data_IF_431132737279
#
_entry.id   IF_431132737279
#
_cell.length_a   1.000
_cell.length_b   1.000
_cell.length_c   1.000
_cell.angle_alpha   90.00
_cell.angle_beta   90.00
_cell.angle_gamma   90.00
#
_symmetry.space_group_name_H-M   'P 1'
#
loop_
_entity.id
_entity.type
_entity.pdbx_description
1 polymer ?
#
# COMPACT_ATOMS: atom_id res chain seq x y z
N UNK A 1 3.86 -29.45 -23.49
CA UNK A 1 4.59 -28.31 -22.81
C UNK A 1 3.94 -28.25 -21.58
N UNK A 2 2.75 -28.64 -21.01
CA UNK A 2 2.43 -29.16 -19.49
C UNK A 2 3.35 -29.98 -18.63
N UNK A 3 3.53 -31.37 -19.34
CA UNK A 3 4.04 -31.86 -18.37
C UNK A 3 5.76 -31.77 -18.35
N UNK A 4 6.36 -30.23 -18.13
CA UNK A 4 7.50 -29.67 -18.01
C UNK A 4 7.45 -28.63 -17.73
N UNK A 5 6.43 -28.32 -17.02
CA UNK A 5 6.67 -26.87 -16.32
C UNK A 5 5.83 -27.51 -14.78
N UNK A 6 6.14 -26.31 -14.13
CA UNK A 6 5.21 -26.62 -12.68
C UNK A 6 3.87 -26.01 -13.09
N UNK A 7 3.10 -26.44 -12.02
CA UNK A 7 1.31 -26.07 -12.37
C UNK A 7 1.54 -24.00 -12.31
N UNK A 8 2.54 -23.71 -11.50
CA UNK A 8 2.41 -22.02 -11.50
C UNK A 8 3.03 -21.52 -12.99
N UNK A 9 4.19 -22.33 -13.50
CA UNK A 9 4.77 -21.98 -14.41
C UNK A 9 3.64 -22.41 -15.55
N UNK A 10 3.32 -22.85 -15.81
CA UNK A 10 1.83 -23.26 -16.43
C UNK A 10 0.65 -23.05 -16.86
N UNK A 11 0.09 -22.08 -15.44
CA UNK A 11 -0.70 -20.90 -15.33
C UNK A 11 -0.21 -19.80 -15.97
N UNK A 12 0.68 -19.58 -15.83
CA UNK A 12 1.71 -18.36 -16.74
C UNK A 12 1.81 -18.39 -18.06
N UNK A 13 2.49 -19.62 -18.41
CA UNK A 13 2.42 -20.04 -19.92
C UNK A 13 1.00 -20.10 -21.00
N UNK A 14 0.26 -20.43 -19.76
CA UNK A 14 -1.33 -20.76 -20.44
C UNK A 14 -1.58 -19.07 -20.65
N UNK A 15 -1.55 -17.97 -19.98
CA UNK A 15 -1.84 -16.85 -19.73
C UNK A 15 -1.44 -16.00 -20.98
N UNK A 16 0.49 -16.15 -21.14
CA UNK A 16 0.87 -15.67 -22.07
C UNK A 16 0.62 -15.92 -23.54
N UNK A 17 -0.04 -17.21 -23.71
CA UNK A 17 -0.24 -17.84 -24.92
C UNK A 17 -1.56 -17.79 -24.89
N UNK A 18 -2.94 -17.25 -24.26
CA UNK A 18 -4.11 -16.87 -24.57
C UNK A 18 -3.59 -15.44 -25.15
N UNK A 19 -3.35 -14.58 -24.80
CA UNK A 19 -2.97 -13.31 -24.99
C UNK A 19 -2.39 -12.96 -26.56
N UNK A 20 -1.40 -13.86 -26.44
CA UNK A 20 -0.82 -13.86 -28.12
C UNK A 20 -1.82 -14.68 -28.97
N UNK A 21 -2.64 -15.28 -28.69
CA UNK A 21 -3.68 -16.01 -29.67
C UNK A 21 -4.52 -15.21 -30.17
N UNK A 22 -4.88 -14.60 -28.78
CA UNK A 22 -6.17 -13.82 -28.65
C UNK A 22 -5.90 -12.54 -30.40
N UNK A 23 -4.51 -11.97 -29.67
CA UNK A 23 -4.36 -10.98 -30.37
C UNK A 23 -4.07 -11.17 -32.12
N UNK A 24 -3.61 -12.24 -32.59
CA UNK A 24 -4.11 -12.54 -33.94
C UNK A 24 -5.31 -12.80 -34.55
N UNK A 25 -6.22 -13.14 -33.60
CA UNK A 25 -8.03 -13.98 -34.34
C UNK A 25 -8.36 -12.27 -34.54
N UNK A 26 -9.40 -12.72 -35.19
CA UNK A 26 -10.58 -11.67 -35.48
C UNK A 26 -11.18 -11.13 -34.32
N UNK A 27 -11.74 -10.20 -34.48
CA UNK A 27 -12.35 -9.37 -33.27
C UNK A 27 -14.04 -9.92 -33.11
N UNK A 28 -14.36 -9.97 -31.71
CA UNK A 28 -15.65 -10.35 -31.37
C UNK A 28 -16.25 -8.84 -31.76
N UNK A 29 -17.75 -9.31 -31.92
CA UNK A 29 -18.56 -8.77 -32.44
C UNK A 29 -20.15 -8.75 -31.21
N UNK A 30 -20.20 -8.09 -30.88
CA UNK A 30 -21.50 -7.70 -29.73
C UNK A 30 -22.60 -6.56 -30.94
N UNK A 31 -23.78 -7.08 -30.76
CA UNK A 31 -24.72 -6.33 -30.84
C UNK A 31 -25.47 -5.85 -29.90
N UNK A 32 -25.38 -4.86 -29.33
CA UNK A 32 -26.02 -4.15 -28.89
C UNK A 32 -27.55 -2.84 -29.24
N UNK A 33 -28.51 -2.87 -28.12
CA UNK A 33 -29.79 -2.54 -28.62
C UNK A 33 -30.30 -1.76 -27.58
N UNK A 34 -30.57 -0.31 -27.79
CA UNK A 34 -31.10 0.92 -26.71
C UNK A 34 -32.07 1.43 -26.97
N UNK A 35 -33.08 1.34 -25.89
CA UNK A 35 -34.22 1.76 -25.78
C UNK A 35 -35.10 3.00 -25.22
N UNK A 36 -35.51 3.81 -25.36
CA UNK A 36 -35.34 5.22 -24.79
C UNK A 36 -37.15 4.97 -24.66
N UNK A 37 -37.59 4.96 -23.26
CA UNK A 37 -38.89 5.37 -23.59
C UNK A 37 -39.60 6.82 -22.84
N UNK A 38 -40.02 7.95 -23.54
CA UNK A 38 -40.45 8.90 -23.08
C UNK A 38 -41.36 8.90 -22.02
N UNK A 39 -41.96 9.63 -21.19
CA UNK A 39 -43.08 9.89 -20.42
C UNK A 39 -42.81 11.26 -20.00
N UNK A 40 -44.02 12.21 -20.08
CA UNK A 40 -43.49 13.33 -20.25
C UNK A 40 -42.34 13.73 -19.98
N UNK A 41 -41.69 14.61 -19.08
CA UNK A 41 -40.50 15.27 -19.15
C UNK A 41 -39.27 14.04 -18.71
N UNK A 42 -39.85 12.99 -18.53
CA UNK A 42 -39.04 11.72 -17.82
C UNK A 42 -38.67 11.14 -19.23
N UNK A 43 -37.24 10.55 -19.10
CA UNK A 43 -36.80 9.42 -20.25
C UNK A 43 -36.42 8.35 -19.36
N UNK A 44 -36.55 6.72 -19.60
CA UNK A 44 -36.14 6.31 -19.33
C UNK A 44 -35.45 5.39 -20.56
N UNK A 45 -34.13 5.02 -19.75
CA UNK A 45 -33.03 4.20 -21.15
C UNK A 45 -32.79 2.82 -20.84
N UNK A 46 -32.94 1.79 -21.34
CA UNK A 46 -32.17 0.29 -21.23
C UNK A 46 -31.48 -0.12 -22.01
N UNK A 47 -30.51 -0.49 -22.16
CA UNK A 47 -29.47 -1.53 -22.95
C UNK A 47 -29.44 -2.63 -22.77
N UNK A 48 -29.17 -3.68 -23.93
CA UNK A 48 -28.81 -4.86 -23.62
C UNK A 48 -28.15 -5.42 -24.90
N UNK A 49 -26.82 -6.00 -24.59
CA UNK A 49 -25.85 -6.59 -25.34
C UNK A 49 -25.83 -8.33 -25.49
N UNK A 50 -25.73 -8.60 -26.86
CA UNK A 50 -25.42 -9.87 -27.16
C UNK A 50 -24.36 -10.35 -27.98
N UNK A 51 -23.70 -11.20 -27.41
CA UNK A 51 -22.18 -11.68 -28.33
C UNK A 51 -22.78 -12.12 -29.90
N UNK A 52 -22.68 -11.47 -31.02
CA UNK A 52 -23.10 -12.51 -32.42
C UNK A 52 -21.87 -13.34 -32.67
N UNK A 53 -20.36 -12.77 -33.00
CA UNK A 53 -19.40 -13.69 -32.72
C UNK A 53 -18.31 -13.61 -31.85
N UNK A 54 -17.94 -14.41 -31.57
CA UNK A 54 -17.17 -14.85 -30.12
C UNK A 54 -15.96 -14.16 -30.65
N UNK A 55 -15.36 -14.35 -31.49
CA UNK A 55 -14.30 -13.72 -32.25
C UNK A 55 -13.10 -14.30 -31.25
N UNK A 56 -11.77 -13.85 -30.25
CA UNK A 56 -10.43 -13.92 -29.81
C UNK A 56 -11.36 -14.39 -28.19
N UNK A 57 -12.59 -13.73 -27.83
CA UNK A 57 -13.27 -14.50 -26.70
C UNK A 57 -13.64 -15.74 -26.51
N UNK A 58 -13.65 -16.33 -27.63
CA UNK A 58 -13.34 -18.10 -27.12
C UNK A 58 -12.48 -18.37 -26.46
N UNK A 59 -11.38 -18.06 -26.07
CA UNK A 59 -10.04 -18.23 -25.36
C UNK A 59 -10.08 -17.96 -23.97
N UNK A 60 -11.65 -17.18 -23.91
CA UNK A 60 -11.93 -16.29 -22.45
C UNK A 60 -13.30 -17.02 -21.98
N UNK A 61 -13.24 -18.12 -21.36
CA UNK A 61 -15.18 -18.43 -21.02
C UNK A 61 -15.72 -17.82 -20.34
N UNK A 62 -15.01 -17.33 -19.23
CA UNK A 62 -15.95 -16.32 -18.21
C UNK A 62 -16.35 -15.10 -18.99
N UNK A 63 -16.51 -14.46 -19.64
CA UNK A 63 -16.37 -13.57 -19.89
C UNK A 63 -17.63 -14.23 -21.30
N UNK A 64 -17.96 -14.92 -22.14
CA UNK A 64 -19.17 -16.06 -22.71
C UNK A 64 -20.26 -15.90 -21.80
N UNK A 65 -19.68 -16.70 -20.43
CA UNK A 65 -20.53 -16.89 -19.64
C UNK A 65 -21.89 -15.69 -19.33
N UNK A 66 -21.25 -14.59 -18.93
CA UNK A 66 -21.64 -13.11 -18.34
C UNK A 66 -22.50 -12.77 -19.25
N UNK A 67 -22.61 -12.45 -20.54
CA UNK A 67 -22.93 -12.20 -21.94
C UNK A 67 -24.44 -13.14 -22.05
N UNK A 68 -24.39 -14.31 -21.64
CA UNK A 68 -25.60 -15.02 -21.41
C UNK A 68 -26.82 -14.78 -21.11
N UNK A 69 -26.50 -13.95 -19.32
CA UNK A 69 -27.83 -13.64 -18.90
C UNK A 69 -28.25 -12.11 -19.53
N UNK A 70 -27.62 -11.42 -20.10
CA UNK A 70 -28.26 -10.18 -21.29
C UNK A 70 -29.14 -10.57 -22.17
N UNK A 71 -29.13 -12.10 -22.28
CA UNK A 71 -29.99 -12.58 -23.70
C UNK A 71 -31.52 -12.23 -23.67
N UNK A 72 -32.22 -12.50 -22.45
CA UNK A 72 -33.56 -12.76 -22.14
C UNK A 72 -34.07 -10.66 -22.10
N UNK A 73 -33.48 -9.56 -21.92
CA UNK A 73 -33.75 -8.75 -22.31
C UNK A 73 -33.38 -8.17 -23.28
N UNK A 74 -32.50 -8.57 -24.23
CA UNK A 74 -32.29 -8.58 -25.70
C UNK A 74 -33.23 -8.84 -26.79
N UNK A 75 -33.64 -10.91 -26.11
CA UNK A 75 -34.74 -10.77 -27.05
C UNK A 75 -36.01 -9.80 -26.81
N UNK A 76 -36.60 -9.71 -25.67
CA UNK A 76 -37.48 -8.63 -25.36
C UNK A 76 -37.41 -7.46 -26.37
N UNK A 77 -36.61 -6.44 -26.21
CA UNK A 77 -36.45 -5.67 -27.21
C UNK A 77 -36.46 -5.42 -28.30
N UNK A 78 -35.78 -6.72 -29.00
CA UNK A 78 -36.20 -6.99 -30.45
C UNK A 78 -37.22 -6.99 -30.78
N UNK A 79 -38.34 -7.15 -30.04
CA UNK A 79 -39.60 -7.20 -30.47
C UNK A 79 -40.36 -5.53 -30.19
N UNK A 80 -40.01 -4.44 -29.63
CA UNK A 80 -39.86 -3.57 -29.64
C UNK A 80 -39.81 -2.73 -30.94
N UNK A 81 -41.15 -2.24 -31.39
CA UNK A 81 -40.52 -0.42 -32.57
C UNK A 81 -40.65 0.47 -31.93
N UNK A 82 -40.56 1.65 -32.66
CA UNK A 82 -40.94 3.27 -32.21
C UNK A 82 -42.42 3.00 -32.44
N UNK A 83 -42.78 3.80 -31.06
CA UNK A 83 -43.98 3.94 -31.30
C UNK A 83 -44.68 2.96 -30.17
N UNK A 84 -43.97 1.73 -29.98
CA UNK A 84 -44.74 0.96 -28.97
C UNK A 84 -44.98 1.88 -27.42
N UNK A 85 -46.16 1.32 -27.07
CA UNK A 85 -46.26 1.90 -25.35
C UNK A 85 -46.45 0.26 -24.79
N UNK A 86 -45.72 1.27 -23.97
CA UNK A 86 -45.24 0.25 -22.09
C UNK A 86 -46.24 0.84 -21.12
N UNK A 87 -46.56 0.02 -20.37
CA UNK A 87 -47.21 0.41 -18.93
C UNK A 87 -46.48 0.32 -17.93
N UNK A 88 -46.41 1.19 -17.11
CA UNK A 88 -45.47 1.82 -15.84
C UNK A 88 -46.17 0.50 -14.84
N UNK A 89 -45.45 -0.47 -14.36
CA UNK A 89 -45.66 -1.47 -13.28
C UNK A 89 -45.13 -1.09 -12.28
N UNK A 90 -44.05 -0.86 -11.96
CA UNK A 90 -43.78 -0.08 -11.00
C UNK A 90 -42.44 0.52 -10.89
N UNK A 91 -42.11 1.82 -10.17
CA UNK A 91 -41.03 2.45 -9.83
C UNK A 91 -40.27 1.84 -8.82
N UNK A 92 -39.01 1.92 -8.50
CA UNK A 92 -38.04 1.48 -7.85
C UNK A 92 -37.02 2.74 -7.70
N UNK A 93 -36.71 3.17 -6.29
CA UNK A 93 -35.63 4.27 -6.28
C UNK A 93 -34.63 4.16 -6.08
N UNK A 94 -33.51 4.33 -6.55
CA UNK A 94 -32.13 4.04 -5.45
C UNK A 94 -31.42 5.02 -5.47
N UNK A 95 -30.53 5.55 -4.06
CA UNK A 95 -29.69 6.45 -4.11
C UNK A 95 -28.35 5.71 -4.00
N UNK A 96 -27.72 6.56 -5.08
CA UNK A 96 -26.33 6.36 -5.22
C UNK A 96 -25.72 7.82 -5.45
N UNK A 97 -24.29 7.40 -4.38
CA UNK A 97 -23.25 8.53 -4.15
C UNK A 97 -21.94 8.09 -4.93
N UNK A 98 -21.15 9.19 -5.63
CA UNK A 98 -20.10 8.83 -6.06
C UNK A 98 -19.36 8.66 -5.46
N UNK A 99 -18.46 7.42 -5.46
CA UNK A 99 -17.21 6.90 -5.01
C UNK A 99 -16.00 7.49 -5.17
N UNK A 100 -14.96 7.80 -3.94
CA UNK A 100 -13.89 8.56 -4.16
C UNK A 100 -12.95 7.31 -5.20
N UNK A 101 -11.85 7.94 -5.86
CA UNK A 101 -10.88 6.89 -6.65
C UNK A 101 -10.92 5.65 -5.76
N UNK A 102 -10.52 4.50 -6.47
CA UNK A 102 -10.39 2.75 -5.76
C UNK A 102 -8.63 3.31 -5.08
N UNK A 103 -8.75 2.48 -3.61
CA UNK A 103 -7.28 2.24 -3.91
C UNK A 103 -6.26 1.67 -4.92
N UNK A 104 -4.88 2.03 -4.88
CA UNK A 104 -4.23 0.98 -5.91
C UNK A 104 -3.99 0.04 -5.54
N UNK A 105 -4.18 -1.06 -6.64
CA UNK A 105 -3.70 -2.85 -6.68
C UNK A 105 -2.32 -2.63 -7.53
N UNK A 106 -1.79 -3.70 -7.30
CA UNK A 106 -0.24 -4.00 -7.68
C UNK A 106 -0.23 -3.46 -9.22
N UNK A 107 -1.05 -4.25 -10.00
CA UNK A 107 -1.83 -3.84 -11.25
C UNK A 107 -2.00 -2.58 -11.90
N UNK A 108 -2.65 -1.46 -11.00
CA UNK A 108 -2.89 -0.27 -11.41
C UNK A 108 -2.17 0.44 -10.62
N UNK A 109 -1.05 0.31 -9.87
CA UNK A 109 0.21 0.59 -9.54
C UNK A 109 1.34 0.42 -10.62
N UNK A 110 1.78 -0.46 -10.91
CA UNK A 110 2.62 -0.63 -12.51
C UNK A 110 1.84 0.39 -13.78
N UNK A 111 0.56 0.38 -13.84
CA UNK A 111 0.28 1.07 -15.10
C UNK A 111 0.25 3.02 -14.89
N UNK A 112 0.46 2.92 -13.74
CA UNK A 112 -0.20 4.67 -13.47
C UNK A 112 2.06 4.89 -13.53
N UNK A 113 2.83 3.86 -12.84
CA UNK A 113 4.08 4.27 -13.13
C UNK A 113 4.75 4.14 -14.90
N UNK A 114 4.06 3.11 -14.95
CA UNK A 114 4.16 3.23 -16.59
C UNK A 114 3.78 4.17 -17.23
N UNK A 115 2.98 4.74 -17.11
CA UNK A 115 1.91 6.01 -17.81
C UNK A 115 3.03 7.38 -17.30
N UNK A 116 3.44 7.37 -16.20
CA UNK A 116 4.45 8.64 -15.91
C UNK A 116 5.72 8.36 -16.24
N UNK A 117 6.50 7.25 -16.39
CA UNK A 117 7.17 7.08 -17.01
C UNK A 117 8.48 6.95 -15.79
N UNK A 118 8.23 6.40 -14.76
CA UNK A 118 8.85 6.11 -13.16
C UNK A 118 8.85 4.46 -13.33
N UNK A 119 10.04 4.00 -13.77
CA UNK A 119 10.54 3.04 -13.38
C UNK A 119 10.65 2.19 -14.79
N UNK A 120 11.13 0.98 -14.83
CA UNK A 120 10.78 0.12 -16.05
C UNK A 120 10.58 -1.47 -15.93
N UNK A 121 9.77 -2.27 -16.63
CA UNK A 121 9.20 -3.64 -16.39
C UNK A 121 10.39 -4.12 -15.34
N UNK A 122 11.92 -4.21 -15.43
CA UNK A 122 12.87 -4.96 -14.57
C UNK A 122 12.28 -4.27 -13.23
N UNK A 123 12.09 -3.09 -13.03
CA UNK A 123 12.16 -2.64 -11.39
C UNK A 123 10.77 -2.69 -10.97
N UNK A 124 9.40 -2.33 -11.38
CA UNK A 124 8.31 -2.30 -11.18
C UNK A 124 8.03 -3.42 -10.08
N UNK A 125 8.29 -4.70 -10.07
CA UNK A 125 7.99 -5.81 -9.12
C UNK A 125 9.17 -5.53 -7.63
N UNK A 126 10.34 -4.65 -8.09
CA UNK A 126 11.42 -4.64 -6.58
C UNK A 126 10.74 -3.25 -5.80
N UNK A 127 10.37 -2.10 -6.66
CA UNK A 127 9.55 -1.42 -5.92
C UNK A 127 8.80 -1.65 -4.76
N UNK A 128 7.66 -2.15 -5.62
CA UNK A 128 6.36 -2.93 -4.85
C UNK A 128 6.65 -3.44 -3.67
N UNK A 129 7.86 -4.43 -3.91
CA UNK A 129 8.72 -5.60 -2.66
C UNK A 129 9.14 -4.52 -1.94
N UNK A 130 9.81 -3.22 -2.15
CA UNK A 130 10.34 -2.69 -1.09
C UNK A 130 9.40 -1.67 -0.43
N UNK A 131 8.69 -1.15 -1.21
CA UNK A 131 7.05 -0.96 -0.25
C UNK A 131 6.31 -1.43 0.96
N UNK A 132 5.96 -2.91 0.46
CA UNK A 132 5.64 -3.88 1.37
C UNK A 132 6.96 -4.37 2.66
N UNK A 133 8.26 -4.11 2.32
CA UNK A 133 9.31 -4.53 2.85
C UNK A 133 9.01 -3.93 4.14
N UNK A 134 9.43 -2.53 4.02
CA UNK A 134 9.44 -1.50 4.91
C UNK A 134 8.45 -1.07 5.46
N UNK A 135 7.32 -1.42 4.93
CA UNK A 135 5.42 -1.34 5.74
C UNK A 135 5.47 0.12 5.26
N UNK A 136 5.59 0.59 4.41
CA UNK A 136 5.03 2.23 3.83
C UNK A 136 3.23 1.86 2.99
N UNK A 137 3.41 0.55 2.64
CA UNK A 137 2.33 0.25 2.42
C UNK A 137 1.87 -1.69 2.84
N UNK A 138 0.45 -1.98 2.82
CA UNK A 138 0.46 -2.75 3.07
C UNK A 138 -1.03 -3.86 2.08
N UNK A 139 -0.95 -5.03 2.32
CA UNK A 139 -1.75 -5.87 1.15
C UNK A 139 -3.22 -6.37 1.83
N UNK A 140 -3.85 -5.39 1.53
CA UNK A 140 -5.49 -5.77 2.12
C UNK A 140 -6.41 -6.42 0.68
N UNK A 141 -6.62 -7.69 0.81
CA UNK A 141 -7.03 -8.70 0.19
C UNK A 141 -6.25 -8.56 -1.50
N UNK A 142 -6.97 -7.28 -2.41
CA UNK A 142 -5.97 -7.08 -3.98
C UNK A 142 -5.97 -5.33 -3.77
N UNK A 143 -6.07 -4.53 -2.96
CA UNK A 143 -5.43 -3.13 -2.70
C UNK A 143 -4.11 -3.21 -1.78
N UNK A 144 -3.28 -2.05 -1.83
CA UNK A 144 -2.86 -1.83 -1.31
C UNK A 144 -3.16 -0.44 -0.45
N UNK A 145 -2.60 -0.61 0.94
CA UNK A 145 -3.27 0.26 1.88
C UNK A 145 -2.05 1.36 1.91
N UNK A 146 -1.99 2.62 2.36
CA UNK A 146 -0.78 3.29 2.76
C UNK A 146 -1.25 2.76 4.51
N UNK A 147 0.13 2.68 5.19
CA UNK A 147 0.45 2.55 6.54
C UNK A 147 0.53 4.09 6.81
N UNK A 148 0.64 4.81 8.24
CA UNK A 148 0.99 5.63 9.35
C UNK A 148 2.44 6.01 8.49
N UNK A 149 3.64 5.12 8.89
CA UNK A 149 5.01 5.15 8.13
C UNK A 149 4.89 5.36 6.91
N UNK A 150 4.30 5.00 6.10
CA UNK A 150 4.19 5.56 4.70
C UNK A 150 3.87 7.18 4.77
N UNK A 151 3.01 7.34 5.07
CA UNK A 151 2.24 9.02 5.10
C UNK A 151 3.79 9.70 5.46
N UNK A 152 4.49 9.36 6.60
CA UNK A 152 5.41 10.14 7.53
C UNK A 152 6.36 10.55 6.79
N UNK A 153 6.92 9.20 6.22
CA UNK A 153 8.01 8.98 5.33
C UNK A 153 8.08 10.08 4.08
N UNK A 154 6.68 9.94 3.24
CA UNK A 154 6.44 10.54 2.26
C UNK A 154 5.86 11.90 2.54
N UNK A 155 5.73 12.87 3.62
CA UNK A 155 5.76 14.25 3.83
C UNK A 155 6.92 14.36 4.17
N UNK A 156 7.50 13.86 4.85
CA UNK A 156 9.45 14.25 5.16
C UNK A 156 10.16 14.41 4.15
N UNK A 157 10.00 13.15 2.93
CA UNK A 157 10.49 13.29 1.76
C UNK A 157 9.85 14.63 1.01
N UNK A 158 8.56 14.83 0.80
CA UNK A 158 8.08 16.06 0.21
C UNK A 158 9.02 17.35 1.02
N UNK A 159 8.84 17.57 1.78
CA UNK A 159 9.43 18.69 2.64
C UNK A 159 10.97 19.04 1.96
N UNK A 160 11.56 17.80 2.78
CA UNK A 160 13.28 18.36 2.56
C UNK A 160 13.62 18.28 1.04
N UNK A 161 13.05 17.01 0.17
CA UNK A 161 13.46 16.73 -1.32
C UNK A 161 12.74 16.99 -2.10
N UNK A 162 11.70 17.92 -2.32
CA UNK A 162 10.69 17.77 -3.13
C UNK A 162 11.28 17.56 -5.17
N UNK A 163 12.42 18.12 -5.15
CA UNK A 163 12.69 17.90 -6.61
C UNK A 163 12.80 16.01 -6.50
N UNK A 164 13.76 15.04 -5.93
CA UNK A 164 13.64 14.02 -5.76
C UNK A 164 12.21 13.19 -5.84
N UNK A 165 11.07 13.64 -4.90
CA UNK A 165 9.69 13.24 -4.97
C UNK A 165 8.69 13.80 -6.08
N UNK A 166 9.49 14.63 -7.09
CA UNK A 166 8.52 14.80 -8.31
C UNK A 166 8.88 13.86 -9.12
N UNK A 167 7.54 13.45 -9.78
CA UNK A 167 7.09 12.12 -10.68
C UNK A 167 7.95 12.63 -12.09
N UNK A 168 8.07 14.34 -12.43
CA UNK A 168 8.93 15.03 -13.73
C UNK A 168 10.24 14.84 -13.72
N UNK A 169 11.03 14.70 -12.34
CA UNK A 169 11.98 14.52 -12.25
C UNK A 169 12.59 13.15 -12.20
N UNK A 170 11.59 12.43 -11.83
CA UNK A 170 12.20 10.77 -12.29
C UNK A 170 11.78 10.03 -12.80
N UNK A 171 11.22 10.79 -14.31
CA UNK A 171 11.02 10.07 -15.12
C UNK A 171 11.63 10.93 -16.41
N UNK A 172 12.33 12.30 -16.10
CA UNK A 172 13.52 12.93 -16.77
C UNK A 172 15.04 11.53 -16.43
N UNK A 173 15.32 11.84 -14.99
CA UNK A 173 16.57 10.92 -14.75
C UNK A 173 16.36 9.16 -15.77
N UNK A 174 15.35 8.89 -15.50
CA UNK A 174 14.85 7.31 -16.14
C UNK A 174 15.49 7.33 -17.59
N UNK A 175 14.79 8.50 -18.50
CA UNK A 175 15.04 8.72 -19.74
C UNK A 175 16.78 8.87 -19.80
N UNK A 176 16.76 9.66 -19.29
CA UNK A 176 18.90 10.09 -18.83
C UNK A 176 19.40 8.86 -19.18
N UNK A 177 19.25 8.22 -18.38
CA UNK A 177 19.30 6.14 -18.00
C UNK A 177 19.01 5.91 -19.29
N UNK A 178 17.94 5.82 -19.70
CA UNK A 178 18.11 5.65 -21.29
C UNK A 178 18.83 5.59 -22.34
N UNK A 179 19.26 6.65 -22.35
CA UNK A 179 20.13 7.57 -23.29
C UNK A 179 21.74 7.29 -22.97
N UNK A 180 21.96 6.75 -21.83
CA UNK A 180 23.47 6.42 -21.42
C UNK A 180 23.32 4.82 -21.84
N UNK A 181 22.07 3.71 -21.83
CA UNK A 181 22.33 2.47 -22.29
C UNK A 181 22.73 2.34 -23.34
N UNK A 182 22.03 3.46 -24.25
CA UNK A 182 21.79 2.97 -25.74
C UNK A 182 23.30 4.37 -26.41
N UNK A 183 24.42 4.79 -25.51
CA UNK A 183 24.94 5.18 -25.43
C UNK A 183 25.15 6.50 -26.32
N UNK A 184 24.03 7.46 -26.16
CA UNK A 184 24.06 8.99 -26.50
C UNK A 184 24.20 9.59 -25.49
N UNK A 185 24.44 9.27 -24.45
CA UNK A 185 25.19 10.39 -22.94
C UNK A 185 26.03 9.41 -21.99
N UNK A 186 26.73 10.63 -21.37
CA UNK A 186 27.78 9.77 -20.73
C UNK A 186 26.99 9.86 -18.61
N UNK A 187 27.90 8.76 -18.48
CA UNK A 187 26.95 7.92 -16.96
C UNK A 187 27.95 8.82 -16.19
N UNK A 188 28.60 9.66 -16.56
CA UNK A 188 29.50 10.38 -15.65
C UNK A 188 29.05 11.93 -15.53
N UNK A 189 28.72 12.43 -16.76
CA UNK A 189 27.71 13.84 -16.90
C UNK A 189 26.40 13.75 -15.84
N UNK A 190 25.61 13.07 -16.13
CA UNK A 190 24.61 12.48 -15.39
C UNK A 190 24.46 12.45 -13.75
N UNK A 191 25.35 11.45 -13.40
CA UNK A 191 25.70 11.81 -11.91
C UNK A 191 26.08 13.13 -11.23
N UNK A 192 26.96 13.44 -11.72
CA UNK A 192 27.56 14.72 -11.48
C UNK A 192 26.66 15.79 -11.15
N UNK A 193 25.79 15.96 -12.14
CA UNK A 193 24.57 16.44 -11.87
C UNK A 193 23.50 16.32 -11.28
N UNK A 194 23.14 14.70 -10.96
CA UNK A 194 22.10 14.73 -9.75
C UNK A 194 22.83 14.50 -8.67
N UNK A 195 24.36 14.82 -8.43
CA UNK A 195 24.84 14.68 -7.17
C UNK A 195 25.25 15.99 -6.57
N UNK A 196 25.38 16.99 -7.59
CA UNK A 196 25.45 18.11 -7.13
C UNK A 196 23.89 19.12 -6.84
N UNK A 197 22.67 18.87 -6.94
CA UNK A 197 21.76 18.90 -6.74
C UNK A 197 21.45 18.08 -5.09
N UNK A 198 21.17 16.88 -5.32
CA UNK A 198 20.66 16.25 -4.23
C UNK A 198 22.19 16.48 -3.04
N UNK A 199 23.57 16.98 -2.90
CA UNK A 199 24.33 16.74 -2.11
C UNK A 199 23.58 18.36 -1.07
N UNK A 200 22.97 19.65 -1.90
CA UNK A 200 22.77 20.89 -1.40
C UNK A 200 21.83 20.29 -0.53
N UNK A 201 20.29 19.47 -1.02
CA UNK A 201 19.58 18.89 -0.67
C UNK A 201 19.81 18.35 0.77
N UNK A 202 20.50 16.98 0.74
CA UNK A 202 20.78 16.60 2.25
C UNK A 202 21.84 17.50 3.06
N UNK A 203 22.59 18.28 2.99
CA UNK A 203 22.96 18.76 3.44
C UNK A 203 21.85 20.04 4.28
N UNK A 204 20.94 20.21 3.82
CA UNK A 204 19.32 21.28 4.57
C UNK A 204 19.32 20.00 4.92
N UNK A 205 18.73 18.94 4.54
CA UNK A 205 17.94 18.00 5.53
C UNK A 205 18.43 17.86 6.96
N UNK A 206 20.34 17.55 6.76
CA UNK A 206 20.63 16.57 7.86
C UNK A 206 20.54 18.45 8.98
N UNK A 207 20.36 19.81 8.69
CA UNK A 207 20.39 20.71 9.74
C UNK A 207 19.13 21.16 9.87
N UNK A 208 18.04 20.69 9.00
CA UNK A 208 16.67 21.19 9.35
C UNK A 208 15.97 20.39 9.51
N UNK A 209 16.18 18.75 9.21
CA UNK A 209 15.29 17.35 9.33
C UNK A 209 15.24 17.27 11.15
N UNK A 210 13.69 18.07 11.33
CA UNK A 210 13.45 17.90 12.63
C UNK A 210 13.19 15.98 12.83
N UNK A 211 13.62 15.34 14.26
CA UNK A 211 13.21 14.30 13.82
C UNK A 211 11.71 13.92 13.96
N UNK A 212 11.26 12.69 13.54
CA UNK A 212 9.94 12.30 13.39
C UNK A 212 9.15 11.89 14.68
N UNK A 213 9.32 13.34 15.99
CA UNK A 213 9.04 13.10 17.02
C UNK A 213 7.72 14.15 17.55
N UNK A 214 6.71 13.81 17.35
CA UNK A 214 5.27 14.60 17.55
C UNK A 214 5.44 14.67 19.09
N UNK A 215 5.60 15.90 20.05
CA UNK A 215 5.09 16.13 20.93
C UNK A 215 3.63 16.22 21.07
N UNK A 216 3.13 15.09 22.64
CA UNK A 216 1.63 15.09 22.61
C UNK A 216 1.63 15.27 24.01
N UNK A 217 -0.48 16.19 24.39
CA UNK A 217 -0.08 16.40 25.32
C UNK A 217 -0.19 15.70 26.30
N UNK A 218 -0.84 14.14 26.37
CA UNK A 218 -0.35 13.07 27.17
C UNK A 218 1.22 13.11 28.03
N UNK A 219 1.29 12.82 29.39
CA UNK A 219 1.98 12.70 30.46
C UNK A 219 2.56 11.50 30.84
N UNK A 220 3.85 11.79 31.01
CA UNK A 220 4.39 10.23 31.00
C UNK A 220 3.86 9.73 32.77
N UNK A 221 2.80 8.74 32.87
CA UNK A 221 2.64 8.29 34.18
C UNK A 221 3.84 7.88 34.96
N UNK A 222 5.11 8.16 34.59
CA UNK A 222 6.47 7.41 35.33
C UNK A 222 7.17 8.61 35.80
N UNK A 223 7.22 9.92 34.83
CA UNK A 223 8.23 11.54 35.04
C UNK A 223 7.22 11.86 34.93
N UNK A 224 6.13 12.43 34.51
CA UNK A 224 5.61 13.14 34.50
C UNK A 224 5.85 14.19 33.27
N UNK A 225 6.85 14.27 32.30
CA UNK A 225 7.20 14.43 31.29
C UNK A 225 6.39 14.40 29.86
N UNK A 226 6.13 14.93 28.84
CA UNK A 226 4.69 14.98 27.69
C UNK A 226 5.32 12.97 27.48
N UNK A 227 4.70 12.78 26.55
CA UNK A 227 4.83 11.71 25.55
C UNK A 227 5.19 12.18 24.03
N UNK A 228 5.62 11.52 23.23
CA UNK A 228 6.54 11.63 21.87
C UNK A 228 5.85 10.40 21.25
N UNK A 229 5.37 11.36 19.72
CA UNK A 229 4.51 10.37 19.34
C UNK A 229 6.32 9.66 18.10
N UNK A 230 6.21 8.88 17.81
CA UNK A 230 7.12 8.27 16.91
C UNK A 230 6.95 7.01 16.42
N UNK A 231 7.39 6.84 15.03
CA UNK A 231 7.15 5.85 14.37
C UNK A 231 8.08 4.64 13.80
N UNK A 232 7.70 3.41 13.76
CA UNK A 232 8.54 2.26 13.82
C UNK A 232 8.18 1.25 12.42
N UNK A 233 8.87 0.49 11.75
CA UNK A 233 8.70 -0.99 11.55
C UNK A 233 7.62 -1.18 11.90
N UNK A 234 7.30 -1.37 13.16
CA UNK A 234 6.09 -2.17 13.78
C UNK A 234 4.68 -1.40 13.91
N UNK A 235 4.62 0.05 13.31
CA UNK A 235 3.72 0.89 13.99
C UNK A 235 3.53 2.03 14.79
N UNK A 236 3.04 2.80 14.59
CA UNK A 236 3.16 4.12 15.71
C UNK A 236 3.40 3.39 17.32
N UNK A 237 4.17 4.30 18.47
CA UNK A 237 4.59 4.37 19.63
C UNK A 237 4.58 5.23 20.28
N UNK A 238 4.18 5.41 21.66
CA UNK A 238 4.49 6.72 22.37
C UNK A 238 5.79 6.47 23.29
N UNK A 239 6.48 7.60 23.18
CA UNK A 239 7.57 7.25 24.17
C UNK A 239 8.02 8.30 25.39
N UNK A 240 8.89 8.58 26.13
CA UNK A 240 8.58 8.90 27.71
C UNK A 240 9.71 10.67 26.56
N UNK A 241 9.17 11.70 26.52
CA UNK A 241 10.39 12.85 26.21
C UNK A 241 11.29 13.20 27.03
N UNK A 242 11.71 12.89 28.18
CA UNK A 242 12.79 12.76 28.86
C UNK A 242 13.86 12.25 27.96
N UNK A 243 13.86 10.96 27.72
CA UNK A 243 14.79 9.87 26.80
C UNK A 243 14.76 9.29 27.38
N UNK A 244 15.55 8.18 26.92
CA UNK A 244 15.97 6.12 26.80
C UNK A 244 16.63 6.56 28.43
N UNK A 245 17.39 7.30 28.47
CA UNK A 245 18.57 7.10 29.82
C UNK A 245 17.71 8.00 30.94
N UNK A 246 17.04 8.89 31.30
CA UNK A 246 16.05 8.97 31.94
C UNK A 246 14.89 8.30 32.38
N UNK A 247 14.17 7.93 30.97
CA UNK A 247 12.44 7.30 31.40
C UNK A 247 12.61 6.46 30.31
N UNK A 248 12.22 5.05 30.32
CA UNK A 248 11.92 3.99 29.35
C UNK A 248 10.26 3.84 29.04
N UNK A 249 9.96 4.50 29.15
CA UNK A 249 8.65 4.43 29.83
C UNK A 249 7.78 4.18 27.64
N UNK A 250 7.35 3.37 27.29
CA UNK A 250 6.83 3.30 25.99
C UNK A 250 4.99 2.81 25.99
N UNK A 251 4.68 3.65 25.07
CA UNK A 251 3.11 2.27 24.94
C UNK A 251 3.28 2.19 23.50
N UNK A 252 2.65 0.94 22.81
CA UNK A 252 2.70 0.07 21.49
C UNK A 252 1.34 0.10 21.22
N UNK A 253 0.38 0.03 20.34
CA UNK A 253 -0.47 -0.08 19.86
C UNK A 253 -0.97 -1.53 19.55
N UNK A 254 -1.82 -2.18 19.49
CA UNK A 254 -2.32 -3.45 18.96
C UNK A 254 -2.93 -2.89 17.28
N UNK A 255 -2.94 -3.68 16.60
CA UNK A 255 -3.64 -3.87 15.33
C UNK A 255 -5.05 -3.32 15.33
N UNK A 256 -5.61 -3.38 16.56
CA UNK A 256 -7.10 -3.10 16.67
C UNK A 256 -7.47 -1.72 17.49
N UNK A 257 -6.19 -0.84 17.47
CA UNK A 257 -5.92 0.15 18.50
C UNK A 257 -6.02 0.38 20.07
N UNK A 258 -5.82 -0.95 20.60
CA UNK A 258 -5.89 -1.35 21.53
C UNK A 258 -4.39 -0.46 22.43
N UNK A 259 -4.13 -0.41 23.53
CA UNK A 259 -2.72 0.19 24.02
C UNK A 259 -2.37 -0.85 24.75
N UNK A 260 -0.89 -1.42 24.79
CA UNK A 260 0.18 -1.98 25.34
C UNK A 260 1.13 -0.51 26.17
N UNK A 261 0.39 -1.44 27.44
CA UNK A 261 1.02 -0.55 28.63
C UNK A 261 2.25 -0.89 28.87
N UNK A 262 3.34 -0.02 29.07
CA UNK A 262 4.49 -1.11 29.80
C UNK A 262 4.24 -0.84 31.40
N UNK A 263 4.46 -1.94 32.12
CA UNK A 263 4.80 -2.39 33.51
C UNK A 263 6.47 -2.02 33.66
N UNK A 264 6.82 -1.09 35.25
CA UNK A 264 7.88 -1.74 35.42
C UNK A 264 8.19 -2.41 36.31
N UNK A 265 9.70 -3.26 35.02
CA UNK A 265 10.25 -4.19 35.31
C UNK A 265 11.85 -4.04 35.17
N UNK A 266 12.47 -4.81 36.33
CA UNK A 266 13.65 -4.49 36.10
C UNK A 266 14.31 -5.71 35.62
N UNK A 267 15.35 -5.91 34.93
CA UNK A 267 16.11 -7.00 34.67
C UNK A 267 17.44 -7.78 35.66
N UNK A 268 16.73 -8.72 35.91
CA UNK A 268 17.12 -9.82 37.39
C UNK A 268 18.91 -10.33 36.57
N UNK A 269 19.37 -9.89 35.55
CA UNK A 269 20.37 -10.31 35.17
C UNK A 269 21.77 -8.84 35.29
N UNK A 270 20.90 -7.65 35.40
CA UNK A 270 21.91 -6.53 35.48
C UNK A 270 20.99 -5.13 36.58
N UNK A 271 19.85 -5.58 36.68
CA UNK A 271 19.22 -4.10 37.86
C UNK A 271 18.66 -3.66 36.84
N UNK A 272 19.05 -3.07 35.50
CA UNK A 272 18.49 -1.90 34.90
C UNK A 272 16.91 -2.51 34.52
N UNK A 273 16.02 -1.07 34.25
CA UNK A 273 14.51 -1.00 33.66
C UNK A 273 15.44 -1.88 32.43
N UNK A 274 13.23 -2.91 32.25
CA UNK A 274 13.49 -3.07 30.92
C UNK A 274 12.12 -2.48 30.41
N UNK A 275 12.37 -2.85 28.66
CA UNK A 275 11.86 -1.83 27.62
C UNK A 275 10.65 -2.55 27.19
N UNK A 276 9.44 -2.11 27.19
CA UNK A 276 8.47 -2.99 26.34
C UNK A 276 9.07 -3.12 24.48
N UNK A 277 8.65 -3.76 23.76
CA UNK A 277 9.20 -3.79 22.41
C UNK A 277 8.02 -4.68 21.95
N UNK A 278 8.17 -4.26 20.68
CA UNK A 278 6.92 -5.28 19.87
C UNK A 278 7.79 -5.55 18.63
N UNK A 279 7.94 -7.03 18.36
CA UNK A 279 8.53 -7.98 17.30
C UNK A 279 7.18 -8.73 16.74
N UNK A 280 7.94 -9.18 15.43
CA UNK A 280 6.68 -10.18 14.41
C UNK A 280 6.57 -11.27 15.49
N UNK A 281 6.68 -12.07 16.47
CA UNK A 281 6.47 -12.89 17.37
C UNK A 281 5.61 -12.49 18.54
N UNK A 282 5.15 -10.97 18.57
CA UNK A 282 4.65 -10.73 19.64
C UNK A 282 5.06 -9.36 20.84
N UNK A 283 4.52 -8.64 21.72
CA UNK A 283 4.98 -8.13 22.35
C UNK A 283 6.14 -8.97 23.56
N UNK A 284 7.03 -7.70 24.20
CA UNK A 284 8.58 -8.52 24.92
C UNK A 284 8.67 -7.08 25.47
N UNK A 285 9.58 -7.35 26.85
CA UNK A 285 10.63 -7.06 27.64
C UNK A 285 11.72 -7.13 27.29
N UNK A 286 12.54 -5.88 26.48
CA UNK A 286 14.36 -6.51 26.49
C UNK A 286 14.62 -5.43 27.71
N UNK A 287 15.99 -5.48 27.76
CA UNK A 287 16.64 -4.92 29.37
C UNK A 287 17.68 -3.55 28.62
N UNK A 288 17.60 -2.42 28.94
CA UNK A 288 17.86 -1.45 28.10
C UNK A 288 19.45 -1.40 28.34
N UNK A 289 20.24 -2.50 29.40
CA UNK A 289 21.43 -2.50 28.74
C UNK A 289 22.05 -2.80 27.58
N UNK A 290 21.35 -3.18 26.63
CA UNK A 290 21.84 -3.86 25.68
C UNK A 290 22.64 -2.79 24.59
N UNK A 291 23.73 -3.23 23.75
CA UNK A 291 24.27 -4.79 23.86
C UNK A 291 24.63 -5.13 24.92
N UNK A 292 24.90 -4.85 25.82
CA UNK A 292 26.15 -5.21 27.43
C UNK A 292 25.36 -6.62 27.85
N UNK A 293 23.95 -6.07 27.94
CA UNK A 293 22.66 -7.07 28.50
C UNK A 293 21.61 -7.15 27.98
N UNK A 294 21.58 -8.89 27.01
CA UNK A 294 20.52 -9.72 26.21
C UNK A 294 19.68 -10.24 26.41
N UNK A 295 19.18 -9.69 28.16
CA UNK A 295 18.32 -10.47 28.99
C UNK A 295 16.93 -9.82 28.00
N UNK A 296 16.06 -10.95 27.85
CA UNK A 296 14.61 -10.78 27.02
C UNK A 296 13.60 -11.46 28.07
N UNK A 297 12.41 -10.90 28.58
CA UNK A 297 11.12 -11.35 29.21
C UNK A 297 10.10 -11.60 28.53
N UNK A 298 8.91 -12.40 28.34
CA UNK A 298 7.59 -12.46 27.35
C UNK A 298 6.52 -11.60 28.52
N UNK A 299 5.95 -10.92 27.20
CA UNK A 299 4.57 -9.81 27.72
C UNK A 299 3.67 -10.60 27.75
N UNK A 300 3.58 -10.74 29.92
CA UNK A 300 2.23 -11.11 30.37
C UNK A 300 2.81 -12.77 31.35
N UNK A 301 4.79 -12.57 31.35
CA UNK A 301 4.99 -13.60 32.28
C UNK A 301 4.93 -12.75 33.58
N UNK A 302 4.47 -13.75 34.84
CA UNK A 302 4.61 -13.01 36.18
C UNK A 302 5.84 -13.26 36.66
N UNK A 303 6.82 -12.91 36.63
CA UNK A 303 8.26 -13.13 37.35
C UNK A 303 7.87 -11.84 37.91
N UNK A 304 7.70 -11.99 39.41
CA UNK A 304 7.66 -11.08 40.86
C UNK A 304 9.13 -10.23 40.10
N UNK A 305 8.82 -8.79 40.62
CA UNK A 305 9.86 -7.66 40.60
C UNK A 305 10.45 -8.25 42.19
N UNK A 306 11.93 -8.73 41.50
CA UNK A 306 12.98 -8.83 42.99
C UNK A 306 13.25 -7.29 42.86
N UNK A 307 13.33 -6.79 44.42
CA UNK A 307 13.70 -5.59 44.51
C UNK A 307 15.13 -5.60 44.95
N UNK A 308 15.75 -4.53 43.79
CA UNK A 308 17.12 -4.71 43.99
C UNK A 308 17.56 -4.83 45.59
N UNK A 309 17.84 -5.79 45.96
CA UNK A 309 18.65 -5.74 47.43
C UNK A 309 19.57 -4.31 47.91
N UNK A 310 19.13 -3.34 48.91
CA UNK A 310 20.15 -2.76 49.16
C UNK A 310 21.89 -2.66 49.33
N UNK A 311 22.13 -1.79 48.43
CA UNK A 311 23.90 -2.49 48.71
C UNK A 311 24.20 -1.68 50.06
N UNK A 312 24.71 -3.22 50.97
CA UNK A 312 25.50 -3.17 52.16
C UNK A 312 26.81 -3.13 51.53
N UNK A 313 27.63 -1.82 51.39
CA UNK A 313 28.99 -1.30 51.57
C UNK A 313 29.08 0.00 52.38
N UNK A 314 28.92 -0.08 53.54
CA UNK A 314 29.83 0.84 54.23
C UNK A 314 30.87 0.63 54.18
#
# INVERSE_FOLDING_TARGET
>A
IEKNLTPEQFKLYHLIWQRFMSSQMKQALSHTRSVSLEYDSYTFKAAASVLKDDGFLVLFDERIKADRESHGLFKFMEKLSEGSKARLAGIETSEHQTLPPPHYNEASLVKTLEAKGIGRPSTYVSIIETLLRRKYVERNKRQLLLMDIGEVVSDVLDKHFPLITDYEFTSKLESKLDDVAEAKAGEKEILEDFYKEFSVLLEKAKTNMETMKKMTDRKCPWCGTNLLEQYSANGKFLSCAAGYKACVYRVHFTADGGELLPEKKFCAKCGKPMVLRVARRGPFYACSGFPSCKSIISYGDETKPEEPKPDESV
#
